data_IF_800277318279
#
_entry.id   IF_800277318279
#
_cell.length_a   1.000
_cell.length_b   1.000
_cell.length_c   1.000
_cell.angle_alpha   90.00
_cell.angle_beta   90.00
_cell.angle_gamma   90.00
#
_symmetry.space_group_name_H-M   'P 1'
#
loop_
_entity.id
_entity.type
_entity.pdbx_description
1 polymer ?
#
# COMPACT_ATOMS: atom_id res chain seq x y z
N UNK A 1 -16.55 14.31 19.23
CA UNK A 1 -16.50 13.85 17.86
C UNK A 1 -15.68 12.26 18.23
N UNK A 2 -15.68 11.97 16.74
CA UNK A 2 -15.16 10.75 16.82
C UNK A 2 -13.45 10.77 17.29
N UNK A 3 -13.43 12.07 16.92
CA UNK A 3 -11.39 12.37 17.42
C UNK A 3 -11.65 12.47 19.08
N UNK A 4 -12.78 13.41 19.55
CA UNK A 4 -12.36 13.14 21.02
C UNK A 4 -12.56 11.71 22.08
N UNK A 5 -13.74 11.02 21.34
CA UNK A 5 -13.47 9.68 21.95
C UNK A 5 -11.89 9.03 21.84
N UNK A 6 -11.79 9.08 20.91
CA UNK A 6 -10.02 8.56 20.67
C UNK A 6 -9.26 9.10 21.46
N UNK A 7 -8.80 10.54 21.76
CA UNK A 7 -8.20 11.22 22.80
C UNK A 7 -8.34 10.63 24.07
N UNK A 8 -9.69 10.62 24.17
CA UNK A 8 -10.49 10.32 25.92
C UNK A 8 -10.06 8.90 26.38
N UNK A 9 -10.02 7.95 25.04
CA UNK A 9 -9.42 6.39 25.15
C UNK A 9 -7.76 6.15 25.45
N UNK A 10 -7.33 7.01 24.75
CA UNK A 10 -5.44 7.33 24.95
C UNK A 10 -5.14 8.04 26.30
N UNK A 11 -5.80 8.88 27.07
CA UNK A 11 -5.72 9.39 28.31
C UNK A 11 -6.18 8.42 29.20
N UNK A 12 -7.76 7.72 29.05
CA UNK A 12 -7.65 6.87 30.35
C UNK A 12 -7.03 5.77 30.58
N UNK A 13 -6.37 4.94 29.47
CA UNK A 13 -5.66 3.95 29.23
C UNK A 13 -4.36 3.69 30.19
N UNK A 14 -4.11 4.74 31.02
CA UNK A 14 -3.33 4.48 32.09
C UNK A 14 -3.79 3.96 33.57
N UNK A 15 -5.29 5.84 33.68
CA UNK A 15 -5.74 5.18 34.99
C UNK A 15 -6.86 3.99 34.72
N UNK A 16 -6.91 3.70 33.80
CA UNK A 16 -8.03 2.29 34.01
C UNK A 16 -7.49 0.67 33.75
N UNK A 17 -5.99 1.17 33.24
CA UNK A 17 -5.43 -0.23 32.51
C UNK A 17 -3.86 -0.40 32.80
N UNK A 18 -3.38 1.10 33.47
CA UNK A 18 -1.82 1.13 33.55
C UNK A 18 -0.86 0.45 32.41
N UNK A 19 -1.46 1.18 31.56
CA UNK A 19 -0.61 0.69 30.14
C UNK A 19 -0.75 2.07 29.03
N UNK A 20 0.43 1.89 28.37
CA UNK A 20 0.20 3.17 27.09
C UNK A 20 0.15 2.40 25.65
N UNK A 21 -0.51 3.06 25.10
CA UNK A 21 -0.69 2.62 23.44
C UNK A 21 0.17 3.56 22.97
N UNK A 22 1.75 2.52 22.05
CA UNK A 22 2.27 2.98 21.48
C UNK A 22 2.19 3.43 19.75
N UNK A 23 1.23 2.68 19.15
CA UNK A 23 0.87 2.79 17.99
C UNK A 23 -1.02 3.29 17.45
N UNK A 24 -0.87 4.57 16.90
CA UNK A 24 -2.17 4.83 16.33
C UNK A 24 -2.42 4.47 14.63
N UNK A 25 -3.12 3.62 14.44
CA UNK A 25 -3.08 2.85 13.25
C UNK A 25 -4.40 4.46 12.47
N UNK A 26 -4.43 4.74 11.39
CA UNK A 26 -4.97 5.25 10.64
C UNK A 26 -5.07 5.50 9.40
N UNK A 27 -6.00 6.02 8.47
CA UNK A 27 -6.78 6.21 6.80
C UNK A 27 -5.69 7.46 6.39
N UNK A 28 -4.64 8.37 6.56
CA UNK A 28 -4.11 9.38 6.52
C UNK A 28 -4.57 10.42 7.01
N UNK A 29 -5.60 10.81 7.78
CA UNK A 29 -5.91 12.02 8.58
C UNK A 29 -5.05 11.91 9.50
N UNK A 30 -4.10 13.36 9.87
CA UNK A 30 -3.61 13.22 10.57
C UNK A 30 -3.96 14.44 11.86
N UNK A 31 -5.11 14.72 11.42
CA UNK A 31 -5.80 15.66 12.65
C UNK A 31 -5.65 15.17 14.16
N UNK A 32 -6.45 13.58 14.40
CA UNK A 32 -6.54 12.85 15.49
C UNK A 32 -5.15 12.59 16.26
N UNK A 33 -4.09 12.39 15.12
CA UNK A 33 -3.00 12.07 15.81
C UNK A 33 -2.01 13.10 16.32
N UNK A 34 -1.93 14.62 15.80
CA UNK A 34 -1.55 15.99 16.44
C UNK A 34 -1.99 16.17 17.61
N UNK A 35 -3.40 15.37 17.39
CA UNK A 35 -3.99 15.61 19.26
C UNK A 35 -3.64 14.39 20.27
N UNK A 36 -3.49 13.44 19.81
CA UNK A 36 -2.49 12.67 20.37
C UNK A 36 -1.69 12.95 21.06
N UNK A 37 -0.85 13.95 19.84
CA UNK A 37 0.61 14.39 20.43
C UNK A 37 0.70 15.35 21.66
N UNK A 38 -0.59 16.35 21.30
CA UNK A 38 -0.48 17.69 21.92
C UNK A 38 -1.46 17.34 23.24
N UNK A 39 -1.98 16.38 23.44
CA UNK A 39 -2.95 16.12 24.86
C UNK A 39 -3.29 15.00 25.03
N UNK A 40 -2.07 14.09 25.37
CA UNK A 40 -2.17 12.79 26.09
C UNK A 40 -0.57 12.68 26.28
N UNK A 41 -0.85 12.43 27.90
CA UNK A 41 1.17 13.10 28.54
C UNK A 41 1.75 11.78 27.92
N UNK A 42 1.97 11.16 27.00
CA UNK A 42 2.69 9.70 26.28
C UNK A 42 2.43 9.66 24.86
N UNK A 43 2.26 11.17 24.43
CA UNK A 43 1.38 11.06 23.28
C UNK A 43 2.34 11.38 22.12
N UNK A 44 3.96 11.96 22.59
CA UNK A 44 5.06 12.06 21.79
C UNK A 44 5.67 10.72 21.84
N UNK A 45 5.51 9.79 22.66
CA UNK A 45 6.05 8.33 21.71
C UNK A 45 5.26 7.37 21.09
N UNK A 46 3.76 8.25 20.69
CA UNK A 46 3.02 7.44 20.27
C UNK A 46 3.21 7.50 18.15
N UNK A 47 3.70 6.46 17.66
CA UNK A 47 3.73 6.19 16.50
C UNK A 47 2.41 6.12 15.55
N UNK A 48 2.35 6.92 14.43
CA UNK A 48 1.64 6.76 13.10
C UNK A 48 1.94 5.94 12.18
N UNK A 49 1.13 4.92 12.20
CA UNK A 49 0.93 3.81 10.88
C UNK A 49 0.18 3.71 10.18
N UNK A 50 0.02 3.88 8.62
CA UNK A 50 -1.11 3.91 8.24
C UNK A 50 -1.66 2.58 7.79
N UNK A 51 -3.34 2.67 7.77
CA UNK A 51 -3.75 1.79 7.98
C UNK A 51 -3.93 0.73 6.14
N UNK A 52 -2.97 -0.33 6.43
CA UNK A 52 -2.97 -1.39 4.56
C UNK A 52 -4.51 -1.83 4.12
N UNK A 53 -5.48 -1.58 4.84
CA UNK A 53 -6.95 -1.75 4.34
C UNK A 53 -6.90 -0.68 3.60
N UNK A 54 -7.28 0.34 4.25
CA UNK A 54 -6.96 1.68 3.24
C UNK A 54 -6.46 1.80 1.96
N UNK A 55 -4.98 1.77 2.49
CA UNK A 55 -4.03 1.84 1.66
C UNK A 55 -4.07 1.22 0.05
N UNK A 56 -4.42 0.11 -0.03
CA UNK A 56 -4.56 -1.30 -0.32
C UNK A 56 -6.21 -1.12 -1.66
N UNK A 57 -7.08 -0.56 -0.84
CA UNK A 57 -8.38 0.38 -0.72
C UNK A 57 -8.08 1.46 -1.93
N UNK A 58 -7.65 2.40 -1.74
CA UNK A 58 -7.15 3.76 -2.53
C UNK A 58 -6.39 3.14 -3.90
N UNK A 59 -5.39 1.97 -3.85
CA UNK A 59 -4.74 1.80 -4.70
C UNK A 59 -5.84 0.76 -5.79
N UNK A 60 -6.68 -0.22 -5.56
CA UNK A 60 -7.59 -0.62 -6.31
C UNK A 60 -8.37 0.33 -6.78
N UNK A 61 -8.63 1.24 -6.07
CA UNK A 61 -9.69 2.59 -6.95
C UNK A 61 -8.93 3.07 -7.46
N UNK A 62 -7.94 3.78 -7.71
CA UNK A 62 -7.02 4.23 -8.53
C UNK A 62 -6.88 3.61 -9.97
N UNK A 63 -6.42 2.22 -9.59
CA UNK A 63 -6.76 1.32 -11.17
C UNK A 63 -7.67 1.41 -11.90
N UNK A 64 -8.78 1.17 -11.23
CA UNK A 64 -10.15 1.13 -11.43
C UNK A 64 -10.49 2.86 -12.33
N UNK A 65 -10.05 3.55 -11.65
CA UNK A 65 -10.22 4.98 -12.09
C UNK A 65 -9.39 5.01 -13.80
N UNK A 66 -8.00 4.49 -13.65
CA UNK A 66 -6.93 3.85 -14.76
C UNK A 66 -8.41 3.05 -16.08
N UNK A 67 -8.65 2.20 -15.53
CA UNK A 67 -9.59 1.71 -16.08
C UNK A 67 -11.06 2.29 -17.19
N UNK A 68 -11.33 2.90 -16.18
CA UNK A 68 -12.70 3.85 -16.05
C UNK A 68 -12.28 5.19 -17.07
N UNK A 69 -11.21 5.59 -17.15
CA UNK A 69 -10.97 6.72 -17.87
C UNK A 69 -10.86 6.61 -19.54
N UNK A 70 -11.86 7.09 -20.37
CA UNK A 70 -11.97 7.24 -21.61
C UNK A 70 -11.23 8.25 -21.69
N UNK A 71 -10.98 9.43 -21.59
CA UNK A 71 -10.08 11.22 -22.00
C UNK A 71 -8.73 10.38 -22.32
N UNK A 72 -8.35 10.29 -21.15
CA UNK A 72 -6.44 10.15 -20.86
C UNK A 72 -6.25 8.53 -21.39
N UNK A 73 -6.67 7.48 -21.32
CA UNK A 73 -6.20 6.10 -21.31
C UNK A 73 -6.79 5.34 -22.37
N UNK A 74 -6.19 4.85 -23.42
CA UNK A 74 -6.60 4.15 -24.73
C UNK A 74 -7.38 3.07 -24.33
N UNK A 75 -8.36 2.84 -24.96
CA UNK A 75 -8.82 1.45 -25.10
C UNK A 75 -8.32 0.13 -24.86
N UNK A 76 -7.57 0.16 -25.81
CA UNK A 76 -6.31 -0.65 -25.28
C UNK A 76 -5.66 -1.65 -24.17
N UNK A 77 -5.42 -0.32 -23.78
CA UNK A 77 -4.75 0.06 -22.42
C UNK A 77 -5.71 -0.61 -21.09
N UNK A 78 -6.85 0.09 -21.16
CA UNK A 78 -8.17 -0.35 -20.54
C UNK A 78 -8.80 -1.48 -20.57
N UNK A 79 -8.38 -2.52 -21.99
CA UNK A 79 -8.92 -3.96 -21.93
C UNK A 79 -8.22 -4.56 -21.23
N UNK A 80 -6.62 -4.25 -21.25
CA UNK A 80 -5.79 -4.86 -19.93
C UNK A 80 -5.78 -4.96 -19.13
N UNK A 81 -6.43 -3.80 -18.21
CA UNK A 81 -6.88 -4.00 -17.26
C UNK A 81 -8.33 -4.96 -16.59
N UNK A 82 -8.13 -5.86 -17.29
CA UNK A 82 -9.12 -6.49 -16.46
C UNK A 82 -9.38 -6.94 -15.15
N UNK A 83 -11.03 -7.38 -14.69
CA UNK A 83 -11.01 -7.95 -13.06
C UNK A 83 -9.89 -8.40 -12.23
N UNK A 84 -9.48 -9.49 -13.31
CA UNK A 84 -8.51 -10.72 -12.86
C UNK A 84 -7.32 -9.97 -12.52
N UNK A 85 -6.60 -8.76 -13.29
CA UNK A 85 -5.28 -8.30 -13.55
C UNK A 85 -5.43 -7.11 -12.41
N UNK A 86 -6.68 -6.56 -12.06
CA UNK A 86 -6.71 -5.60 -11.38
C UNK A 86 -6.68 -6.55 -9.37
N UNK A 87 -7.57 -7.30 -9.57
CA UNK A 87 -7.31 -8.55 -8.32
C UNK A 87 -6.14 -8.71 -8.08
N UNK A 88 -5.27 -9.30 -9.28
CA UNK A 88 -4.00 -9.96 -8.77
C UNK A 88 -2.99 -8.70 -8.52
N UNK A 89 -3.03 -7.35 -8.99
CA UNK A 89 -2.21 -6.29 -8.74
C UNK A 89 -2.30 -6.09 -7.27
N UNK A 90 -3.47 -5.97 -6.74
CA UNK A 90 -3.61 -5.54 -5.42
C UNK A 90 -3.33 -6.59 -3.96
N UNK A 91 -3.32 -7.79 -5.16
CA UNK A 91 -2.75 -8.80 -3.77
C UNK A 91 -1.37 -9.39 -3.85
N UNK A 92 -1.13 -9.17 -5.16
CA UNK A 92 0.60 -9.36 -5.04
C UNK A 92 1.50 -8.07 -4.30
N UNK A 93 0.76 -6.72 -3.86
CA UNK A 93 1.18 -5.68 -3.47
C UNK A 93 0.82 -5.77 -2.09
N UNK A 94 -0.18 -6.55 -1.30
CA UNK A 94 -0.80 -6.98 0.10
C UNK A 94 0.66 -8.06 -0.08
N UNK A 95 0.92 -8.83 -0.68
CA UNK A 95 1.79 -9.39 -0.10
C UNK A 95 3.44 -9.39 0.02
N UNK A 96 3.44 -8.52 -0.88
CA UNK A 96 4.86 -7.47 -0.59
C UNK A 96 4.95 -6.71 0.74
N UNK A 97 3.23 -6.11 1.14
CA UNK A 97 3.32 -5.49 2.28
C UNK A 97 3.85 -6.66 3.56
N UNK A 98 2.90 -7.99 3.36
CA UNK A 98 3.35 -8.54 4.40
C UNK A 98 4.52 -9.41 4.72
N UNK A 99 5.18 -9.36 3.41
CA UNK A 99 6.76 -9.84 3.23
C UNK A 99 8.06 -8.93 4.25
N UNK A 100 7.71 -7.60 4.08
CA UNK A 100 8.62 -6.67 4.13
C UNK A 100 8.58 -5.96 5.30
N UNK A 101 7.70 -6.52 6.31
CA UNK A 101 6.96 -5.69 7.50
C UNK A 101 8.28 -4.86 8.34
N UNK A 102 9.18 -5.46 8.19
CA UNK A 102 10.52 -4.43 9.07
C UNK A 102 11.33 -3.41 7.76
N UNK A 103 11.55 -3.52 6.67
CA UNK A 103 12.32 -3.07 5.86
C UNK A 103 11.60 -2.69 4.58
N UNK A 104 11.77 -1.11 4.70
CA UNK A 104 10.97 -0.44 3.60
C UNK A 104 11.12 -0.18 2.57
N UNK A 105 12.65 -0.34 2.49
CA UNK A 105 13.62 -0.52 1.21
C UNK A 105 13.17 -1.64 0.24
N UNK A 106 13.41 -2.57 0.84
CA UNK A 106 12.65 -3.77 0.29
C UNK A 106 11.42 -4.06 -0.04
N UNK A 107 10.32 -3.41 0.87
CA UNK A 107 9.24 -2.96 0.27
C UNK A 107 9.30 -2.20 -0.94
N UNK A 108 9.62 -1.09 -1.14
CA UNK A 108 9.90 -0.39 -2.37
C UNK A 108 10.13 -1.21 -3.38
N UNK A 109 10.93 -1.94 -3.33
CA UNK A 109 11.27 -2.50 -4.51
C UNK A 109 10.58 -3.72 -4.95
N UNK A 110 9.98 -4.63 -3.95
CA UNK A 110 8.87 -5.59 -4.35
C UNK A 110 7.83 -5.19 -4.59
N UNK A 111 7.45 -3.51 -4.12
CA UNK A 111 6.00 -3.16 -5.18
C UNK A 111 6.15 -2.57 -6.19
N UNK A 112 7.65 -2.00 -6.44
CA UNK A 112 7.85 -2.02 -7.85
C UNK A 112 7.82 -3.03 -8.91
N UNK A 113 8.02 -4.59 -8.28
CA UNK A 113 8.31 -5.81 -9.04
C UNK A 113 6.70 -6.30 -9.07
N UNK A 114 5.90 -6.19 -8.63
CA UNK A 114 4.45 -7.00 -8.69
C UNK A 114 4.22 -5.91 -10.09
N UNK A 115 4.05 -4.73 -10.39
CA UNK A 115 4.21 -4.67 -11.69
C UNK A 115 4.78 -5.99 -12.87
N UNK A 116 6.10 -6.21 -12.71
CA UNK A 116 6.59 -6.89 -13.63
C UNK A 116 5.86 -8.69 -13.59
N UNK A 117 5.96 -8.62 -12.23
CA UNK A 117 5.34 -10.02 -11.54
C UNK A 117 3.98 -10.34 -12.52
N UNK A 118 2.92 -9.25 -12.42
CA UNK A 118 1.67 -8.99 -12.88
C UNK A 118 1.55 -9.82 -14.68
N UNK A 119 2.46 -9.20 -14.65
CA UNK A 119 2.70 -8.94 -16.78
C UNK A 119 3.43 -10.03 -17.48
N UNK A 120 3.96 -10.75 -16.29
CA UNK A 120 4.76 -12.48 -16.92
C UNK A 120 6.23 -12.22 -16.77
N UNK A 121 7.23 -10.69 -16.54
CA UNK A 121 8.22 -11.28 -15.94
C UNK A 121 8.73 -11.12 -14.90
N UNK A 122 8.84 -12.38 -14.56
CA UNK A 122 9.86 -13.11 -13.10
C UNK A 122 11.11 -12.82 -12.58
N UNK A 123 12.07 -12.53 -13.46
CA UNK A 123 13.38 -11.59 -13.68
C UNK A 123 13.56 -11.37 -12.30
N UNK A 124 12.84 -10.47 -11.41
CA UNK A 124 13.16 -10.37 -10.06
C UNK A 124 12.24 -10.72 -8.97
N UNK A 125 11.46 -11.31 -9.41
CA UNK A 125 10.25 -12.13 -8.52
C UNK A 125 11.50 -13.12 -6.86
N UNK A 126 10.76 -13.04 -6.24
CA UNK A 126 11.36 -13.57 -5.12
C UNK A 126 9.93 -14.88 -5.06
N UNK A 127 10.87 -16.30 -4.74
CA UNK A 127 9.97 -16.87 -3.66
C UNK A 127 8.90 -17.24 -3.17
N UNK A 128 8.76 -16.12 -2.42
CA UNK A 128 7.27 -15.72 -1.32
C UNK A 128 6.07 -15.53 -2.47
N UNK A 129 6.77 -14.79 -3.37
CA UNK A 129 5.85 -14.16 -4.19
C UNK A 129 5.25 -14.91 -5.76
N UNK A 130 6.42 -15.84 -6.28
CA UNK A 130 6.11 -16.32 -7.53
C UNK A 130 6.99 -17.47 -7.24
N UNK A 131 6.28 -18.58 -8.19
CA UNK A 131 6.88 -20.29 -8.21
C UNK A 131 7.79 -20.22 -9.94
N UNK A 132 7.69 -19.36 -10.28
CA UNK A 132 8.21 -19.28 -11.63
C UNK A 132 9.48 -18.35 -11.52
N UNK A 133 10.06 -18.24 -9.98
CA UNK A 133 11.26 -17.64 -10.23
C UNK A 133 12.29 -17.52 -11.43
N UNK A 134 12.58 -16.20 -11.66
CA UNK A 134 13.61 -16.17 -13.20
C UNK A 134 12.90 -16.56 -14.64
N UNK A 135 11.51 -16.64 -14.49
CA UNK A 135 11.08 -17.17 -16.01
C UNK A 135 10.51 -15.56 -16.37
N UNK A 136 11.09 -15.58 -17.68
CA UNK A 136 10.53 -14.43 -18.43
C UNK A 136 9.64 -14.95 -19.82
N UNK A 137 9.37 -16.30 -20.22
CA UNK A 137 8.63 -16.90 -21.54
C UNK A 137 7.59 -16.26 -21.70
N UNK A 138 6.47 -16.10 -20.78
CA UNK A 138 5.18 -15.75 -20.61
C UNK A 138 5.23 -13.97 -20.94
N UNK A 139 5.87 -13.25 -20.91
CA UNK A 139 5.97 -11.98 -20.71
C UNK A 139 4.67 -11.00 -20.96
N UNK A 140 3.62 -10.60 -21.00
CA UNK A 140 2.67 -9.69 -21.88
C UNK A 140 3.29 -8.11 -21.75
N UNK A 141 4.72 -7.88 -21.49
CA UNK A 141 4.87 -6.50 -21.29
C UNK A 141 5.38 -5.75 -22.36
N UNK A 142 4.94 -6.62 -23.72
CA UNK A 142 5.57 -6.22 -24.98
C UNK A 142 4.01 -5.30 -25.31
N UNK A 143 2.85 -6.23 -24.86
CA UNK A 143 1.48 -5.69 -24.75
C UNK A 143 1.11 -4.43 -23.89
N UNK A 144 1.42 -4.51 -22.65
CA UNK A 144 1.18 -3.22 -22.08
C UNK A 144 2.37 -2.04 -22.31
N UNK A 145 3.65 -2.04 -23.08
CA UNK A 145 4.62 -1.38 -23.27
C UNK A 145 4.14 -0.28 -24.26
N UNK A 146 3.39 -1.29 -25.23
CA UNK A 146 2.96 -0.39 -26.64
C UNK A 146 1.59 0.31 -26.42
N UNK A 147 1.03 -0.07 -24.88
CA UNK A 147 -0.02 0.87 -24.55
C UNK A 147 -0.15 2.18 -23.64
N UNK A 148 1.37 2.52 -23.31
CA UNK A 148 1.50 3.50 -22.16
C UNK A 148 0.87 3.49 -21.21
N UNK A 149 0.30 2.24 -20.73
CA UNK A 149 -0.43 1.49 -19.38
C UNK A 149 0.85 1.56 -18.18
N UNK A 150 1.51 1.54 -18.24
CA UNK A 150 2.95 1.22 -17.68
C UNK A 150 2.94 2.38 -16.85
N UNK A 151 3.08 3.83 -17.50
CA UNK A 151 2.81 5.02 -16.67
C UNK A 151 1.82 5.56 -15.68
N UNK A 152 0.67 4.74 -16.04
CA UNK A 152 -0.70 4.90 -15.50
C UNK A 152 -0.43 4.25 -13.98
N UNK A 153 -0.13 2.97 -14.13
CA UNK A 153 0.24 2.16 -13.24
C UNK A 153 1.06 2.16 -12.07
N UNK A 154 2.10 2.63 -12.47
CA UNK A 154 3.47 3.58 -11.79
C UNK A 154 2.84 4.71 -10.97
N UNK A 155 2.18 5.59 -11.57
CA UNK A 155 1.46 6.53 -10.81
C UNK A 155 0.61 6.61 -10.03
N UNK A 156 0.05 5.37 -9.93
CA UNK A 156 -1.10 4.79 -8.94
C UNK A 156 0.01 3.98 -7.80
N UNK A 157 1.06 3.73 -8.14
CA UNK A 157 1.55 2.82 -7.03
C UNK A 157 2.74 3.83 -6.43
N UNK A 158 2.96 5.04 -7.19
CA UNK A 158 3.52 5.87 -6.52
C UNK A 158 3.25 6.35 -5.12
N UNK A 159 1.42 6.34 -4.65
CA UNK A 159 1.29 6.46 -3.59
C UNK A 159 1.54 5.55 -2.58
N UNK A 160 1.71 4.44 -3.06
CA UNK A 160 2.02 3.37 -2.21
C UNK A 160 3.21 3.71 -1.72
N UNK A 161 4.40 3.46 -2.59
CA UNK A 161 5.75 3.96 -2.37
C UNK A 161 6.11 5.23 -1.70
N UNK A 162 5.27 6.50 -1.30
CA UNK A 162 5.55 7.42 -0.78
C UNK A 162 5.06 7.33 0.56
N UNK A 163 4.15 6.45 1.03
CA UNK A 163 3.69 5.80 2.36
C UNK A 163 4.49 4.27 2.91
N UNK A 164 5.34 3.92 2.30
CA UNK A 164 6.04 2.65 2.33
C UNK A 164 6.26 2.59 3.91
N UNK A 165 7.35 3.30 4.29
CA UNK A 165 7.75 3.44 5.79
C UNK A 165 6.72 3.60 7.14
N UNK A 166 5.33 4.20 6.35
CA UNK A 166 4.29 4.50 7.24
C UNK A 166 3.61 3.18 7.13
N UNK A 167 3.71 2.07 6.56
CA UNK A 167 3.28 0.65 6.18
C UNK A 167 3.46 -0.42 6.84
N UNK A 168 4.91 0.01 8.04
CA UNK A 168 5.60 -0.77 8.15
C UNK A 168 5.34 -0.75 9.86
N UNK A 169 5.63 -2.09 10.60
CA UNK A 169 5.35 -2.02 12.15
C UNK A 169 6.78 -2.06 12.40
N UNK A 170 7.51 -0.49 12.57
CA UNK A 170 9.01 -0.55 12.89
C UNK A 170 8.96 -1.40 14.44
N UNK A 171 9.14 -2.26 14.98
CA UNK A 171 9.51 -2.94 16.16
C UNK A 171 10.69 -2.11 16.55
N UNK A 172 10.51 -1.03 17.65
CA UNK A 172 11.42 -0.46 18.56
C UNK A 172 11.94 -1.65 19.50
#
# INVERSE_FOLDING_TARGET
>A
MEQDIIIEGFKSSIEMHNLTYRKFIADGDSSVFTKIKEKVTYGLEVQKVECMNHVLKNYGKNLHKIRNDTKLVPLAARKILSKEILDELVKTVQFAIYANVQNSEFLREDIRNTYNHVFGNHLCCKEYLCENVGDCSQGKTKDVATTRLQHHIHGAMNQLLTKANLLLDKRN
#
